data_IF_129722625596
#
_entry.id   IF_129722625596
#
_cell.length_a   1.000
_cell.length_b   1.000
_cell.length_c   1.000
_cell.angle_alpha   90.00
_cell.angle_beta   90.00
_cell.angle_gamma   90.00
#
_symmetry.space_group_name_H-M   'P 1'
#
loop_
_entity.id
_entity.type
_entity.pdbx_description
1 polymer ?
#
# COMPACT_ATOMS: atom_id res chain seq x y z
N UNK A 1 18.14 -9.19 -0.54
CA UNK A 1 17.14 -10.15 -1.58
C UNK A 1 17.95 -11.04 -1.87
N UNK A 2 17.08 -12.38 -2.35
CA UNK A 2 18.23 -13.53 -3.02
C UNK A 2 17.73 -12.94 -4.52
N UNK A 3 18.76 -14.17 -5.05
CA UNK A 3 18.81 -14.39 -6.85
C UNK A 3 17.01 -14.65 -7.17
N UNK A 4 16.31 -15.14 -6.61
CA UNK A 4 15.03 -16.23 -6.71
C UNK A 4 13.79 -15.22 -6.57
N UNK A 5 14.37 -14.14 -5.67
CA UNK A 5 13.15 -12.79 -4.95
C UNK A 5 13.76 -11.92 -5.94
N UNK A 6 14.97 -11.18 -6.53
CA UNK A 6 15.26 -10.39 -7.12
C UNK A 6 14.79 -10.64 -8.70
N UNK A 7 14.43 -12.07 -9.31
CA UNK A 7 14.26 -13.15 -10.45
C UNK A 7 12.69 -12.46 -10.71
N UNK A 8 12.01 -12.61 -9.55
CA UNK A 8 10.62 -12.56 -9.15
C UNK A 8 10.11 -11.30 -9.51
N UNK A 9 10.67 -10.08 -9.12
CA UNK A 9 10.75 -9.11 -8.50
C UNK A 9 11.02 -8.17 -10.47
N UNK A 10 11.84 -8.73 -10.98
CA UNK A 10 11.78 -8.40 -12.49
C UNK A 10 10.99 -9.01 -13.45
N UNK A 11 10.52 -9.91 -12.81
CA UNK A 11 9.63 -10.55 -13.91
C UNK A 11 7.89 -9.22 -13.87
N UNK A 12 8.06 -9.14 -12.81
CA UNK A 12 6.96 -8.60 -12.37
C UNK A 12 7.11 -6.90 -12.59
N UNK A 13 8.20 -6.28 -12.85
CA UNK A 13 8.74 -5.11 -13.44
C UNK A 13 8.30 -4.76 -14.55
N UNK A 14 8.14 -5.67 -15.61
CA UNK A 14 8.17 -6.17 -16.99
C UNK A 14 6.70 -6.19 -17.21
N UNK A 15 6.10 -6.75 -16.02
CA UNK A 15 4.53 -6.97 -16.20
C UNK A 15 3.25 -6.45 -15.39
N UNK A 16 2.03 -5.68 -16.43
CA UNK A 16 1.00 -4.92 -15.91
C UNK A 16 0.58 -5.27 -14.80
N UNK A 17 0.87 -6.74 -14.01
CA UNK A 17 -0.28 -7.30 -12.86
C UNK A 17 0.27 -6.11 -12.01
N UNK A 18 -0.96 -6.19 -10.72
CA UNK A 18 -0.37 -5.78 -9.57
C UNK A 18 0.62 -6.98 -8.76
N UNK A 19 1.35 -6.76 -8.22
CA UNK A 19 2.21 -7.46 -7.06
C UNK A 19 2.11 -7.15 -5.52
N UNK A 20 1.38 -8.82 -4.94
CA UNK A 20 0.63 -9.05 -3.81
C UNK A 20 1.61 -9.58 -3.11
N UNK A 21 2.16 -8.84 -2.14
CA UNK A 21 3.27 -8.88 -0.90
C UNK A 21 2.70 -9.18 0.54
N UNK A 22 2.50 -10.64 0.72
CA UNK A 22 1.79 -11.48 1.40
C UNK A 22 3.02 -11.93 2.96
N UNK A 23 1.95 -12.44 3.92
CA UNK A 23 3.18 -12.51 5.03
C UNK A 23 2.97 -12.06 6.26
N UNK A 24 3.17 -12.82 7.95
CA UNK A 24 2.73 -12.20 8.87
C UNK A 24 2.73 -10.55 9.03
N UNK A 25 2.60 -10.12 10.21
CA UNK A 25 2.92 -8.84 10.49
C UNK A 25 4.26 -8.38 10.94
N UNK A 26 4.94 -7.49 10.68
CA UNK A 26 6.29 -6.58 10.94
C UNK A 26 7.24 -7.92 9.69
N UNK A 27 6.73 -8.62 9.10
CA UNK A 27 7.92 -8.78 7.82
C UNK A 27 8.76 -8.27 6.72
N UNK A 28 8.23 -6.95 6.72
CA UNK A 28 8.57 -5.70 6.18
C UNK A 28 8.45 -5.46 4.61
N UNK A 29 6.83 -5.75 4.57
CA UNK A 29 6.36 -5.87 3.04
C UNK A 29 6.44 -4.25 2.56
N UNK A 30 6.05 -3.65 3.56
CA UNK A 30 5.49 -1.72 3.32
C UNK A 30 7.03 -1.34 3.40
N UNK A 31 8.66 -2.12 3.66
CA UNK A 31 9.83 -1.52 4.18
C UNK A 31 10.06 -2.15 2.64
N UNK A 32 9.98 -3.36 2.14
CA UNK A 32 10.49 -3.81 0.77
C UNK A 32 9.64 -2.98 -0.24
N UNK A 33 8.18 -3.16 -0.20
CA UNK A 33 7.54 -1.52 -1.33
C UNK A 33 8.83 -0.90 -1.69
N UNK A 34 9.03 0.18 -0.43
CA UNK A 34 9.61 1.44 -0.29
C UNK A 34 11.08 0.86 -1.24
N UNK A 35 11.64 -0.39 -0.96
CA UNK A 35 13.32 -0.40 -1.42
C UNK A 35 13.38 -0.53 -2.89
N UNK A 36 12.17 -1.55 -3.42
CA UNK A 36 11.67 -1.51 -4.84
C UNK A 36 11.71 -0.01 -5.26
N UNK A 37 11.20 0.73 -4.67
CA UNK A 37 10.65 1.75 -5.53
C UNK A 37 12.32 2.91 -5.76
N UNK A 38 12.67 2.74 -4.68
CA UNK A 38 14.27 3.76 -4.04
C UNK A 38 15.52 3.03 -5.43
N UNK A 39 15.21 1.58 -5.39
CA UNK A 39 15.98 0.92 -6.36
C UNK A 39 16.01 1.21 -8.04
N UNK A 40 14.62 1.62 -8.15
CA UNK A 40 14.34 2.09 -9.41
C UNK A 40 14.19 3.80 -9.64
N UNK A 41 14.48 4.31 -8.77
CA UNK A 41 14.34 5.47 -8.53
C UNK A 41 13.01 6.21 -8.90
N UNK A 42 11.89 5.63 -8.77
CA UNK A 42 10.32 5.20 -9.04
C UNK A 42 9.93 6.29 -8.12
N UNK A 43 8.77 7.55 -7.97
CA UNK A 43 7.90 7.69 -6.97
C UNK A 43 7.37 6.80 -6.38
N UNK A 44 7.35 6.74 -5.35
CA UNK A 44 6.26 5.90 -3.93
C UNK A 44 4.84 6.53 -3.56
N UNK A 45 3.63 6.09 -4.19
CA UNK A 45 2.11 6.95 -3.70
C UNK A 45 1.52 5.49 -2.52
N UNK A 46 1.60 6.13 -1.43
CA UNK A 46 1.40 4.75 -0.39
C UNK A 46 -0.16 5.00 -0.18
N UNK A 47 -1.44 4.08 -0.16
CA UNK A 47 -2.43 4.55 -0.02
C UNK A 47 -2.48 3.28 1.33
N UNK A 48 -2.86 3.98 2.44
CA UNK A 48 -2.72 3.34 3.93
C UNK A 48 -4.06 2.53 4.09
N UNK A 49 -4.69 1.14 3.75
CA UNK A 49 -5.58 0.79 4.28
C UNK A 49 -6.22 0.48 5.72
N UNK A 50 -7.33 1.07 6.10
CA UNK A 50 -8.19 0.53 7.69
C UNK A 50 -9.29 0.50 7.84
N UNK A 51 -9.77 -0.56 9.04
CA UNK A 51 -11.30 -0.56 8.95
C UNK A 51 -12.00 0.98 9.05
N UNK A 52 -12.89 0.56 7.79
CA UNK A 52 -13.89 1.70 7.79
C UNK A 52 -13.49 2.59 6.54
N UNK A 53 -11.95 2.40 6.06
CA UNK A 53 -11.92 3.20 4.88
C UNK A 53 -13.15 2.87 3.44
N UNK A 54 -13.56 4.19 2.99
CA UNK A 54 -14.03 4.39 2.06
C UNK A 54 -13.79 4.61 0.12
N UNK A 55 -14.16 4.17 -0.27
CA UNK A 55 -13.49 4.60 -2.32
C UNK A 55 -13.66 5.95 -2.39
N UNK A 56 -14.55 6.90 -1.76
CA UNK A 56 -14.12 8.14 -1.43
C UNK A 56 -12.85 8.63 -0.73
N UNK A 57 -12.55 8.21 0.17
CA UNK A 57 -11.32 8.75 0.90
C UNK A 57 -10.02 8.17 0.03
N UNK A 58 -10.52 7.25 -0.17
CA UNK A 58 -9.09 6.35 -1.16
C UNK A 58 -8.90 6.57 -2.46
N UNK A 59 -9.68 7.34 -3.06
CA UNK A 59 -9.59 7.63 -4.43
C UNK A 59 -9.84 9.07 -5.03
N UNK A 60 -11.29 9.58 -4.46
CA UNK A 60 -11.53 10.95 -4.39
C UNK A 60 -12.51 11.12 -4.25
N UNK A 61 -12.61 12.54 -3.73
CA UNK A 61 -13.66 12.89 -3.28
C UNK A 61 -13.87 14.38 -3.34
N UNK A 62 -15.54 15.00 -3.43
CA UNK A 62 -15.83 16.13 -3.89
C UNK A 62 -15.54 17.41 -2.46
N UNK A 63 -14.90 18.43 -2.67
CA UNK A 63 -14.81 19.28 -1.41
C UNK A 63 -15.93 20.30 -1.32
N UNK A 64 -16.80 19.64 -0.52
CA UNK A 64 -18.64 20.40 -0.10
C UNK A 64 -18.21 21.93 -0.02
N UNK A 65 -17.21 22.57 0.32
CA UNK A 65 -17.04 24.03 0.91
C UNK A 65 -16.40 24.56 -0.75
N UNK A 66 -15.77 23.78 -1.35
CA UNK A 66 -15.56 24.39 -2.99
C UNK A 66 -16.36 24.55 -3.46
N UNK A 67 -17.79 23.94 -3.41
CA UNK A 67 -19.07 23.09 -4.30
C UNK A 67 -19.23 24.62 -4.10
N UNK A 68 -19.76 24.91 -2.75
CA UNK A 68 -20.91 25.93 -2.36
C UNK A 68 -20.12 27.04 -2.90
N UNK A 69 -18.73 27.61 -2.48
CA UNK A 69 -17.91 28.59 -2.51
C UNK A 69 -17.90 28.79 -4.33
N UNK A 70 -17.95 27.46 -5.28
CA UNK A 70 -18.26 27.66 -6.82
C UNK A 70 -19.88 27.86 -7.11
N UNK A 71 -20.44 27.25 -6.66
CA UNK A 71 -21.76 27.69 -6.68
C UNK A 71 -21.96 29.63 -6.45
N UNK A 72 -21.62 29.69 -5.12
CA UNK A 72 -22.18 31.34 -5.08
C UNK A 72 -21.31 32.08 -5.99
N UNK A 73 -20.02 32.10 -6.45
CA UNK A 73 -19.31 33.10 -7.11
C UNK A 73 -20.15 32.73 -8.46
N UNK A 74 -20.49 31.43 -9.30
CA UNK A 74 -21.54 31.25 -10.18
C UNK A 74 -23.28 32.63 -9.88
N UNK A 75 -23.72 32.63 -8.90
CA UNK A 75 -24.50 32.49 -9.14
C UNK A 75 -24.49 34.94 -9.06
N UNK A 76 -23.16 34.78 -8.13
CA UNK A 76 -22.84 36.58 -8.29
C UNK A 76 -22.90 36.94 -9.50
N UNK A 77 -21.71 36.20 -10.54
CA UNK A 77 -21.36 36.22 -11.68
C UNK A 77 -22.91 36.43 -12.73
N UNK A 78 -24.27 36.25 -12.19
CA UNK A 78 -25.04 35.74 -13.71
C UNK A 78 -24.67 34.43 -14.46
N UNK A 79 -24.36 33.82 -14.40
CA UNK A 79 -23.60 32.35 -14.70
C UNK A 79 -23.82 31.59 -14.70
N UNK A 80 -25.19 31.36 -13.52
CA UNK A 80 -25.33 30.05 -13.09
C UNK A 80 -25.26 28.57 -14.41
N UNK A 81 -25.64 27.70 -14.83
CA UNK A 81 -25.64 27.17 -16.12
C UNK A 81 -26.98 26.10 -15.50
N UNK A 82 -27.11 25.90 -16.87
CA UNK A 82 -28.89 25.12 -16.22
C UNK A 82 -28.53 24.09 -15.85
N UNK A 83 -26.95 22.95 -15.46
CA UNK A 83 -27.42 22.25 -14.84
C UNK A 83 -26.02 22.25 -14.05
N UNK A 84 -26.32 22.43 -12.24
CA UNK A 84 -25.67 22.69 -11.31
C UNK A 84 -24.44 21.44 -11.01
N UNK A 85 -24.72 20.23 -11.44
CA UNK A 85 -23.69 19.37 -11.74
C UNK A 85 -22.36 19.56 -12.33
N UNK A 86 -22.41 20.59 -13.60
CA UNK A 86 -20.85 21.06 -14.19
C UNK A 86 -20.02 21.90 -12.93
N UNK A 87 -20.81 22.61 -12.30
CA UNK A 87 -20.14 23.51 -11.35
C UNK A 87 -19.49 22.63 -9.98
N UNK A 88 -20.53 21.66 -9.67
CA UNK A 88 -20.26 21.19 -8.13
C UNK A 88 -19.38 19.54 -8.40
N UNK A 89 -19.54 19.34 -9.45
CA UNK A 89 -18.26 18.13 -9.89
C UNK A 89 -17.25 18.60 -11.09
N UNK A 90 -16.52 20.03 -11.16
CA UNK A 90 -15.62 20.42 -11.16
C UNK A 90 -14.65 20.17 -10.66
N UNK A 91 -13.44 19.87 -11.90
CA UNK A 91 -11.94 19.72 -11.26
C UNK A 91 -11.49 20.25 -9.98
N UNK A 92 -11.81 21.86 -9.56
CA UNK A 92 -11.81 22.90 -9.28
C UNK A 92 -12.42 22.07 -7.71
N UNK A 93 -13.49 21.36 -7.59
CA UNK A 93 -14.18 20.70 -6.16
C UNK A 93 -13.83 19.63 -6.12
N UNK A 94 -12.53 18.55 -6.88
CA UNK A 94 -12.31 17.42 -6.80
C UNK A 94 -11.00 17.49 -5.84
N UNK A 95 -11.04 16.41 -4.70
CA UNK A 95 -9.99 16.14 -3.80
C UNK A 95 -9.41 14.65 -4.42
N UNK A 96 -8.71 15.04 -4.91
CA UNK A 96 -7.77 13.30 -5.45
C UNK A 96 -7.18 13.11 -4.20
N UNK A 97 -7.65 11.35 -3.89
CA UNK A 97 -6.77 10.38 -3.21
C UNK A 97 -5.31 9.93 -3.61
N UNK A 98 -4.70 9.40 -2.93
CA UNK A 98 -3.51 9.10 -3.11
C UNK A 98 -3.51 8.20 -4.63
N UNK A 99 -4.11 7.51 -4.98
CA UNK A 99 -3.92 7.07 -6.23
C UNK A 99 -4.46 8.06 -7.16
N UNK A 100 -5.45 8.86 -7.17
CA UNK A 100 -5.36 9.96 -8.19
C UNK A 100 -4.58 10.47 -8.31
N UNK A 101 -3.57 10.89 -7.12
CA UNK A 101 -2.58 12.17 -7.06
C UNK A 101 -1.37 11.37 -8.11
N UNK A 102 -0.96 9.86 -8.09
CA UNK A 102 -0.10 9.44 -8.44
C UNK A 102 -0.20 9.33 -10.25
N UNK A 103 -1.57 10.05 -10.78
CA UNK A 103 -1.83 9.95 -12.08
C UNK A 103 -1.36 11.32 -12.58
N UNK A 104 -0.72 12.44 -11.60
CA UNK A 104 -0.37 13.76 -11.84
C UNK A 104 0.81 13.86 -11.76
N UNK A 105 1.65 12.80 -11.64
CA UNK A 105 3.42 12.34 -11.78
C UNK A 105 3.67 12.61 -12.82
N UNK A 106 4.69 13.08 -13.45
CA UNK A 106 5.31 13.77 -14.95
C UNK A 106 6.66 12.20 -15.42
N UNK A 107 6.67 11.29 -13.43
CA UNK A 107 7.52 10.57 -13.74
C UNK A 107 7.48 9.28 -14.93
N UNK A 108 8.52 8.76 -15.46
CA UNK A 108 8.13 7.48 -16.79
C UNK A 108 7.78 6.38 -15.90
N UNK A 109 7.72 6.11 -14.64
CA UNK A 109 7.57 4.74 -13.73
C UNK A 109 7.19 5.80 -12.40
N UNK A 110 6.03 4.97 -12.10
CA UNK A 110 5.16 5.34 -10.76
C UNK A 110 4.81 4.13 -10.07
N UNK A 111 5.39 3.81 -8.93
CA UNK A 111 4.87 2.90 -8.14
C UNK A 111 3.77 3.03 -7.01
N UNK A 112 2.58 2.54 -6.91
CA UNK A 112 1.53 2.58 -6.26
C UNK A 112 1.87 1.74 -4.89
N UNK A 113 1.73 2.00 -3.84
CA UNK A 113 1.23 0.82 -2.39
C UNK A 113 0.38 0.99 -2.03
N UNK A 114 -0.40 -0.25 -2.13
CA UNK A 114 -1.96 -0.54 -1.39
C UNK A 114 -1.69 -1.40 -0.01
N UNK A 115 -1.58 -0.44 0.90
CA UNK A 115 -0.27 -0.80 2.43
C UNK A 115 -1.95 -1.60 3.23
N UNK A 116 -1.87 -2.81 3.77
CA UNK A 116 -2.85 -3.60 4.30
C UNK A 116 -4.49 -3.73 3.43
N UNK A 117 -4.80 -4.39 2.48
CA UNK A 117 -5.96 -4.13 1.98
C UNK A 117 -6.45 -5.15 2.60
N UNK A 118 -5.98 -6.21 3.07
CA UNK A 118 -6.55 -6.58 3.79
C UNK A 118 -7.51 -6.19 4.64
N UNK A 119 -7.38 -4.92 5.55
CA UNK A 119 -8.09 -4.39 6.57
C UNK A 119 -9.29 -3.91 5.66
N UNK A 120 -9.68 -3.13 4.28
CA UNK A 120 -10.26 -2.56 3.32
C UNK A 120 -11.65 -3.43 3.68
N UNK A 121 -12.76 -3.20 4.24
CA UNK A 121 -13.89 -4.06 3.96
C UNK A 121 -15.06 -3.55 3.04
N UNK A 122 -14.66 -2.15 2.39
CA UNK A 122 -15.81 -1.42 1.49
C UNK A 122 -15.56 -2.19 0.16
N UNK A 123 -16.83 -2.41 -0.11
CA UNK A 123 -17.23 -3.10 -1.46
C UNK A 123 -16.98 -2.34 -2.82
N UNK A 124 -17.40 -1.12 -2.90
CA UNK A 124 -17.42 -0.18 -3.35
C UNK A 124 -15.78 0.32 -3.79
N UNK A 125 -15.42 0.69 -2.79
CA UNK A 125 -13.22 0.36 -2.77
C UNK A 125 -12.80 -0.90 -3.26
N UNK A 126 -13.42 -1.71 -2.80
CA UNK A 126 -12.81 -3.02 -3.55
C UNK A 126 -13.50 -3.01 -5.35
N UNK A 127 -14.42 -2.76 -5.41
CA UNK A 127 -14.83 -2.75 -7.12
C UNK A 127 -14.15 -2.01 -8.35
N UNK A 128 -13.90 -0.30 -7.38
CA UNK A 128 -12.95 0.57 -8.01
C UNK A 128 -11.36 0.39 -7.84
N UNK A 129 -10.56 -0.71 -7.09
CA UNK A 129 -9.58 -1.46 -7.16
C UNK A 129 -9.41 -2.74 -8.42
N UNK A 130 -10.60 -2.85 -8.73
CA UNK A 130 -10.49 -4.04 -9.53
C UNK A 130 -10.22 -3.19 -10.66
N UNK A 131 -10.86 -2.16 -11.47
CA UNK A 131 -10.87 -1.16 -12.59
C UNK A 131 -9.09 -0.60 -12.33
N UNK A 132 -8.85 -0.14 -11.21
CA UNK A 132 -7.39 0.34 -11.45
C UNK A 132 -6.87 -0.79 -11.91
N UNK A 133 -6.83 -2.06 -10.99
CA UNK A 133 -5.80 -3.47 -11.10
C UNK A 133 -5.76 -3.27 -12.38
N UNK A 134 -6.89 -3.40 -13.00
CA UNK A 134 -6.76 -3.83 -14.70
C UNK A 134 -6.61 -2.60 -15.91
N UNK A 135 -7.32 -1.65 -15.79
CA UNK A 135 -6.77 -0.76 -16.46
C UNK A 135 -5.47 0.58 -16.09
N UNK A 136 -5.43 0.66 -15.03
CA UNK A 136 -4.94 1.89 -14.32
C UNK A 136 -6.00 2.47 -14.38
N UNK A 137 -7.02 3.15 -14.38
CA UNK A 137 -7.95 4.12 -14.55
C UNK A 137 -8.69 4.51 -13.21
N UNK A 138 -9.14 5.50 -13.06
CA UNK A 138 -10.55 5.29 -11.83
C UNK A 138 -11.55 6.39 -12.53
N UNK A 139 -12.62 5.52 -12.99
CA UNK A 139 -13.98 6.32 -13.27
C UNK A 139 -14.62 6.89 -11.59
N UNK A 140 -14.95 8.20 -12.16
CA UNK A 140 -15.11 9.41 -11.65
C UNK A 140 -17.03 8.93 -11.54
N UNK A 141 -17.29 8.61 -10.19
CA UNK A 141 -19.05 8.33 -10.70
C UNK A 141 -20.02 9.42 -11.27
N UNK A 142 -19.92 10.23 -10.57
CA UNK A 142 -20.53 11.90 -10.66
C UNK A 142 -20.38 12.41 -12.10
N UNK A 143 -19.17 11.76 -12.65
CA UNK A 143 -19.33 12.73 -13.82
C UNK A 143 -19.37 11.66 -15.39
N UNK A 144 -19.13 10.46 -14.68
CA UNK A 144 -18.24 9.09 -15.99
C UNK A 144 -16.76 9.74 -16.40
N UNK A 145 -16.60 10.55 -15.45
CA UNK A 145 -15.07 10.62 -16.76
C UNK A 145 -13.92 10.22 -15.36
N UNK A 146 -13.22 9.21 -16.73
CA UNK A 146 -12.29 8.68 -16.47
C UNK A 146 -10.87 9.60 -15.82
N UNK A 147 -10.27 9.29 -15.05
CA UNK A 147 -8.74 9.66 -13.96
C UNK A 147 -7.89 8.86 -14.96
N UNK A 148 -6.24 8.91 -15.23
CA UNK A 148 -5.59 8.36 -15.31
C UNK A 148 -4.40 8.95 -15.52
N UNK A 149 -3.40 8.24 -16.03
CA UNK A 149 -2.13 8.61 -15.70
C UNK A 149 -1.42 9.26 -17.01
N UNK A 150 -1.23 11.23 -16.40
CA UNK A 150 -0.56 12.08 -17.61
C UNK A 150 0.11 11.59 -18.62
N UNK A 151 0.99 10.09 -18.26
CA UNK A 151 2.22 9.33 -19.14
C UNK A 151 1.43 8.63 -19.83
N UNK A 152 -0.03 8.28 -20.17
CA UNK A 152 -0.69 6.99 -20.43
C UNK A 152 0.09 6.05 -20.08
N UNK A 153 0.42 5.79 -19.29
CA UNK A 153 1.37 4.84 -18.26
C UNK A 153 0.56 4.31 -17.41
N UNK A 154 0.29 3.23 -17.21
CA UNK A 154 -0.58 2.49 -16.06
C UNK A 154 0.78 2.32 -15.01
N UNK A 155 0.52 3.02 -13.59
CA UNK A 155 1.16 2.90 -12.56
C UNK A 155 1.57 1.12 -11.96
N UNK A 156 3.21 0.53 -11.68
CA UNK A 156 3.00 -0.39 -11.45
C UNK A 156 2.56 -0.60 -9.95
N UNK A 157 1.86 -1.49 -9.54
CA UNK A 157 0.86 -1.60 -8.41
C UNK A 157 1.40 -2.48 -7.17
N UNK A 158 1.86 -2.39 -5.97
CA UNK A 158 2.18 -3.22 -4.70
C UNK A 158 1.23 -3.03 -3.99
N UNK A 159 0.34 -4.46 -3.53
CA UNK A 159 -0.82 -4.85 -2.59
C UNK A 159 0.13 -5.43 -1.33
N UNK A 160 0.49 -4.83 -0.17
CA UNK A 160 0.21 -5.85 0.92
C UNK A 160 -0.82 -5.94 2.17
N UNK A 161 -0.99 -7.44 2.18
CA UNK A 161 -1.57 -8.04 3.03
C UNK A 161 -1.17 -9.20 4.15
N UNK A 162 -1.79 -8.90 4.80
CA UNK A 162 -1.43 -10.00 6.67
C UNK A 162 -2.10 -11.15 6.30
N UNK A 163 -2.95 -10.97 5.63
CA UNK A 163 -4.04 -12.76 5.29
C UNK A 163 -2.88 -14.04 4.44
N UNK A 164 -2.99 -14.93 5.42
CA UNK A 164 -2.44 -15.65 4.93
C UNK A 164 -3.27 -16.63 3.49
N UNK A 165 -2.83 -16.83 2.62
CA UNK A 165 -3.73 -18.00 1.74
C UNK A 165 -2.70 -18.98 2.56
N UNK A 166 -4.27 -19.84 2.90
CA UNK A 166 -3.96 -21.38 2.78
C UNK A 166 -4.34 -21.65 1.62
N UNK A 167 -2.89 -23.21 1.22
CA UNK A 167 -2.80 -23.73 -0.49
C UNK A 167 -4.02 -24.09 -1.09
N UNK A 168 -6.02 -23.91 0.18
CA UNK A 168 -7.03 -24.09 -0.54
C UNK A 168 -7.89 -22.76 -1.45
N UNK A 169 -6.73 -21.76 -1.05
CA UNK A 169 -7.26 -20.30 -1.31
C UNK A 169 -8.48 -19.77 -0.42
N UNK A 170 -8.95 -20.68 0.65
CA UNK A 170 -9.53 -20.24 1.25
C UNK A 170 -8.73 -19.49 3.12
N UNK A 171 -10.19 -19.21 3.90
CA UNK A 171 -9.53 -18.37 4.99
C UNK A 171 -9.17 -19.13 6.36
N UNK A 172 -7.72 -18.85 6.68
CA UNK A 172 -6.79 -19.60 7.67
C UNK A 172 -7.20 -18.95 8.46
N UNK A 173 -7.91 -19.55 9.81
CA UNK A 173 -8.40 -18.48 10.68
C UNK A 173 -9.27 -17.81 11.20
N UNK A 174 -10.33 -17.34 10.34
CA UNK A 174 -11.46 -16.08 10.18
C UNK A 174 -11.22 -14.38 9.59
N UNK A 175 -9.53 -14.13 9.41
CA UNK A 175 -9.04 -13.20 9.12
C UNK A 175 -9.45 -12.87 7.52
N UNK A 176 -10.12 -11.74 7.01
CA UNK A 176 -10.31 -11.09 6.72
C UNK A 176 -8.82 -11.76 5.25
N UNK A 177 -9.82 -12.22 4.12
CA UNK A 177 -9.07 -12.26 2.66
C UNK A 177 -9.29 -11.20 2.05
N UNK A 178 -8.55 -11.42 1.00
CA UNK A 178 -8.51 -10.55 -0.28
C UNK A 178 -9.85 -11.19 -1.02
N UNK A 179 -10.30 -10.58 -2.01
CA UNK A 179 -11.72 -11.50 -2.36
C UNK A 179 -10.71 -12.01 -3.72
N UNK A 180 -11.72 -12.95 -4.55
CA UNK A 180 -10.63 -14.01 -5.52
C UNK A 180 -10.61 -12.79 -6.76
N UNK A 181 -11.70 -12.21 -7.33
CA UNK A 181 -11.03 -11.12 -8.54
C UNK A 181 -9.74 -10.40 -8.23
N UNK A 182 -9.54 -10.14 -7.02
CA UNK A 182 -8.22 -9.29 -6.53
C UNK A 182 -7.08 -10.34 -7.08
N UNK A 183 -7.49 -11.58 -6.29
CA UNK A 183 -6.06 -12.26 -6.18
C UNK A 183 -5.82 -12.65 -7.99
N UNK A 184 -6.76 -13.43 -8.30
CA UNK A 184 -6.45 -13.35 -10.08
C UNK A 184 -6.11 -12.73 -11.01
N UNK A 185 -5.92 -11.05 -10.49
CA UNK A 185 -5.19 -10.21 -11.38
C UNK A 185 -3.84 -9.65 -11.05
N UNK A 186 -3.34 -10.59 -9.95
CA UNK A 186 -2.40 -10.49 -9.21
C UNK A 186 -0.93 -11.54 -9.26
N UNK A 187 0.18 -11.21 -9.45
CA UNK A 187 1.33 -12.17 -9.06
C UNK A 187 1.67 -11.93 -7.03
N UNK A 188 2.05 -12.67 -7.11
CA UNK A 188 2.14 -13.20 -5.41
C UNK A 188 3.61 -13.71 -4.93
N UNK A 189 4.43 -12.66 -4.03
CA UNK A 189 5.72 -12.85 -3.50
C UNK A 189 4.74 -13.04 -1.67
N UNK A 190 5.34 -14.22 -1.36
CA UNK A 190 5.56 -14.85 0.39
C UNK A 190 6.40 -14.13 0.95
N UNK A 191 6.37 -13.53 1.95
CA UNK A 191 7.29 -12.81 2.71
C UNK A 191 7.56 -13.55 4.23
N UNK A 192 7.91 -14.22 4.45
CA UNK A 192 8.40 -15.52 5.60
C UNK A 192 9.06 -14.78 6.68
N UNK A 193 8.87 -15.08 8.00
CA UNK A 193 9.42 -14.57 8.85
C UNK A 193 11.03 -14.97 8.58
N UNK A 194 11.51 -13.51 8.99
CA UNK A 194 13.12 -13.99 8.66
C UNK A 194 13.73 -14.31 9.90
N UNK A 195 14.66 -15.60 9.25
CA UNK A 195 15.62 -16.49 10.24
C UNK A 195 16.47 -15.26 11.09
N UNK A 196 16.40 -16.16 12.41
CA UNK A 196 17.59 -15.33 13.64
C UNK A 196 18.84 -14.88 12.69
N UNK A 197 19.67 -14.91 11.52
CA UNK A 197 20.70 -14.66 11.40
C UNK A 197 20.40 -13.45 10.33
N UNK A 198 19.14 -13.71 9.68
CA UNK A 198 18.65 -12.66 8.57
C UNK A 198 18.48 -11.15 9.16
N UNK A 199 17.21 -11.79 10.38
CA UNK A 199 17.40 -10.51 11.32
C UNK A 199 18.08 -9.70 11.90
N UNK A 200 19.17 -10.47 12.66
CA UNK A 200 20.52 -9.62 13.34
C UNK A 200 21.07 -9.11 12.04
N UNK A 201 20.85 -9.32 10.55
CA UNK A 201 21.95 -8.59 9.88
C UNK A 201 20.67 -7.31 9.45
N UNK A 202 19.57 -7.95 9.65
CA UNK A 202 18.64 -6.20 9.08
C UNK A 202 18.88 -5.49 10.40
N UNK A 203 18.78 -5.98 11.96
CA UNK A 203 19.52 -5.00 12.77
C UNK A 203 20.53 -4.34 12.52
N UNK A 204 21.36 -4.94 11.85
CA UNK A 204 22.60 -4.53 11.69
C UNK A 204 22.67 -3.09 10.67
N UNK A 205 22.04 -3.55 9.99
CA UNK A 205 21.87 -2.21 8.45
C UNK A 205 21.29 -1.23 9.22
N UNK A 206 19.88 -1.31 10.21
CA UNK A 206 19.09 -0.13 10.23
C UNK A 206 20.02 0.36 11.36
N UNK A 207 20.37 -0.12 12.63
CA UNK A 207 21.22 -0.08 13.82
C UNK A 207 22.80 -0.06 13.72
N UNK A 208 23.42 0.83 12.96
CA UNK A 208 24.82 0.29 13.09
C UNK A 208 25.70 0.76 14.12
N UNK A 209 25.45 1.63 14.89
CA UNK A 209 26.30 1.70 16.28
C UNK A 209 25.88 -0.05 17.00
N UNK A 210 25.31 -0.99 16.68
CA UNK A 210 25.64 -2.02 17.30
C UNK A 210 26.52 -2.90 17.03
N UNK A 211 26.99 -3.84 17.64
CA UNK A 211 27.93 -4.75 17.74
C UNK A 211 26.96 -5.86 16.54
N UNK A 212 27.49 -6.73 16.06
CA UNK A 212 27.25 -7.82 15.23
C UNK A 212 26.74 -9.20 16.26
N UNK A 213 27.78 -9.22 17.66
CA UNK A 213 27.04 -9.99 18.66
C UNK A 213 25.96 -9.48 18.94
N UNK A 214 25.92 -8.24 19.56
CA UNK A 214 24.58 -7.37 20.15
C UNK A 214 23.07 -7.78 19.44
N UNK A 215 23.23 -7.66 17.94
CA UNK A 215 22.49 -7.50 17.33
C UNK A 215 21.48 -9.50 17.21
N UNK A 216 22.75 -10.01 17.33
CA UNK A 216 22.36 -11.82 17.19
C UNK A 216 21.74 -12.17 18.37
N UNK A 217 22.27 -11.24 19.23
CA UNK A 217 21.71 -11.83 21.08
C UNK A 217 20.25 -11.21 21.35
N UNK A 218 20.00 -10.19 20.54
CA UNK A 218 18.58 -9.32 20.25
C UNK A 218 17.68 -10.19 19.32
N UNK A 219 18.06 -10.77 18.59
CA UNK A 219 17.39 -11.88 17.46
C UNK A 219 17.23 -12.81 18.27
N UNK A 220 17.93 -13.13 18.44
CA UNK A 220 17.70 -14.82 19.48
C UNK A 220 16.92 -14.78 20.76
N UNK A 221 16.96 -13.33 21.22
CA UNK A 221 15.91 -13.42 22.58
C UNK A 221 14.30 -12.92 22.35
N UNK A 222 14.41 -12.46 20.50
CA UNK A 222 13.11 -11.79 20.29
C UNK A 222 12.37 -13.65 19.83
N UNK A 223 13.08 -14.11 18.86
CA UNK A 223 13.13 -15.52 19.09
C UNK A 223 12.53 -16.11 19.85
N UNK A 224 13.50 -16.36 21.22
CA UNK A 224 12.40 -17.29 22.37
C UNK A 224 11.43 -16.64 22.86
N UNK A 225 11.24 -15.30 22.95
CA UNK A 225 9.72 -14.67 23.49
C UNK A 225 8.54 -15.10 22.72
N UNK A 226 8.64 -14.96 20.98
CA UNK A 226 7.86 -15.37 20.23
C UNK A 226 7.42 -16.97 20.18
N UNK A 227 8.15 -18.12 20.92
CA UNK A 227 8.24 -19.21 20.99
C UNK A 227 7.38 -19.31 22.26
N UNK A 228 7.05 -18.34 23.19
CA UNK A 228 6.68 -18.71 24.75
C UNK A 228 5.12 -18.42 24.20
N UNK A 229 4.31 -19.61 24.41
CA UNK A 229 2.93 -19.88 23.86
C UNK A 229 2.01 -18.22 25.16
N UNK A 230 2.24 -18.07 25.83
CA UNK A 230 1.69 -17.16 26.75
C UNK A 230 1.80 -15.45 25.98
N UNK A 231 2.62 -15.24 24.80
CA UNK A 231 2.52 -14.24 24.25
C UNK A 231 1.29 -13.78 23.73
N UNK A 232 0.32 -13.13 23.64
CA UNK A 232 -1.27 -12.74 22.75
C UNK A 232 -0.41 -12.24 21.36
N UNK A 233 0.40 -11.48 21.01
CA UNK A 233 1.45 -11.05 20.14
C UNK A 233 2.87 -11.39 19.82
N UNK A 234 3.24 -11.87 18.69
CA UNK A 234 4.77 -12.09 18.68
C UNK A 234 5.41 -10.62 18.29
N UNK A 235 6.07 -10.43 18.95
CA UNK A 235 6.99 -9.18 18.61
C UNK A 235 7.82 -8.89 17.16
N UNK A 236 7.52 -8.17 16.31
CA UNK A 236 7.59 -7.72 15.10
C UNK A 236 9.07 -7.19 15.08
N UNK A 237 9.95 -7.37 13.97
CA UNK A 237 11.01 -6.85 13.35
C UNK A 237 11.25 -5.15 13.95
N UNK A 238 10.01 -4.80 13.00
CA UNK A 238 9.80 -3.69 13.24
C UNK A 238 10.29 -3.23 15.08
N UNK A 239 9.74 -3.52 15.77
CA UNK A 239 9.58 -3.60 17.75
C UNK A 239 11.32 -3.92 18.35
N UNK A 240 11.51 -5.10 17.17
CA UNK A 240 12.97 -5.35 17.65
C UNK A 240 14.14 -4.06 16.94
N UNK A 241 13.46 -3.84 15.98
CA UNK A 241 14.29 -2.71 14.93
C UNK A 241 14.39 -1.12 16.41
N UNK A 242 13.10 -0.95 16.79
CA UNK A 242 12.83 -0.09 17.91
C UNK A 242 13.85 -0.41 18.96
N UNK A 243 13.86 -1.60 19.43
CA UNK A 243 14.98 -1.87 21.14
C UNK A 243 16.14 -1.71 20.58
N UNK A 244 16.59 -1.95 19.18
CA UNK A 244 18.27 -1.77 18.76
C UNK A 244 18.12 -0.29 19.07
N UNK A 245 17.66 0.23 18.52
CA UNK A 245 17.71 1.94 18.37
C UNK A 245 17.85 2.59 20.72
N UNK A 246 16.93 1.98 20.77
CA UNK A 246 17.45 2.60 22.30
C UNK A 246 18.02 1.85 23.20
N UNK A 247 18.57 0.41 22.75
CA UNK A 247 19.78 0.21 22.58
C UNK A 247 21.31 0.59 22.50
N UNK A 248 20.92 1.04 21.64
CA UNK A 248 22.40 1.78 20.64
C UNK A 248 22.53 3.34 21.61
N UNK A 249 21.34 3.99 22.21
CA UNK A 249 21.34 5.13 22.93
C UNK A 249 22.01 4.70 24.45
N UNK A 250 21.99 3.66 24.88
CA UNK A 250 22.62 3.46 25.79
C UNK A 250 23.84 3.16 26.58
N UNK A 251 24.19 2.42 25.33
CA UNK A 251 25.62 2.13 25.80
C UNK A 251 26.76 2.72 24.67
#
# INVERSE_FOLDING_TARGET
VDDDMAEKIARWWVAPEPLILEGPPGTGKTSFARKIAQAVSAPLYRLQCYEGITAQVALYSFNKRLQDLAIEKAFQAGNLPENLAEIVFADSCLVRGKIAQSFLDPSPEIIVLVDEMDKARDGALEAAMLEFFDEGTITVQETNRILSSITGKKPHIIVTSNAGLDKSGLKSGGKATLSYPILRRSKFIHLAEPTVQRQAEILRSEVPLLSAEMCLKCALFVQKMNKLHEMEKSIALSETIGWGRSLALIG
#
